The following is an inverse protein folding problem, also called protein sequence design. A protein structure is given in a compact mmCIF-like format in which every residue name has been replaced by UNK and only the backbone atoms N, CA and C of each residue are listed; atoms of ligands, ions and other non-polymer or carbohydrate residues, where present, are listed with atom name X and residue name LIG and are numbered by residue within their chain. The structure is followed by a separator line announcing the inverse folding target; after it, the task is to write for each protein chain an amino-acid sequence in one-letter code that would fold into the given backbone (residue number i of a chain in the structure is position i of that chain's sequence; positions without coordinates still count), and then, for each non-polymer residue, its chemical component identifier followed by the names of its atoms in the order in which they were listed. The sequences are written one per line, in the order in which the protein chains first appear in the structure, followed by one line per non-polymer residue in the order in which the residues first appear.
data_IF_782617066134
#
_entry.id   IF_782617066134
#
_cell.length_a   1.000
_cell.length_b   1.000
_cell.length_c   1.000
_cell.angle_alpha   90.00
_cell.angle_beta   90.00
_cell.angle_gamma   90.00
#
_symmetry.space_group_name_H-M   'P 1'
#
loop_
_entity.id
_entity.type
_entity.pdbx_description
1 polymer ?
#
# COMPACT_ATOMS: atom_id res chain seq x y z
N UNK A 1 20.41 2.92 6.47
CA UNK A 1 19.48 1.67 5.72
C UNK A 1 18.63 2.91 5.26
N UNK A 2 18.88 3.37 4.36
CA UNK A 2 18.35 4.60 3.19
C UNK A 2 17.14 3.51 2.66
N UNK A 3 15.71 3.39 3.94
CA UNK A 3 14.52 3.25 3.29
C UNK A 3 14.16 4.04 2.29
N UNK A 4 13.53 3.37 1.11
CA UNK A 4 13.37 3.58 0.26
C UNK A 4 12.03 4.94 0.23
N UNK A 5 12.36 6.22 -0.02
CA UNK A 5 11.61 7.10 0.64
C UNK A 5 10.23 7.26 -0.91
N UNK A 6 9.79 5.72 -0.91
CA UNK A 6 8.83 5.77 -1.75
C UNK A 6 7.75 7.56 -0.87
N UNK A 7 7.54 8.05 -1.77
CA UNK A 7 6.81 9.50 -1.09
C UNK A 7 5.56 8.79 -1.29
N UNK A 8 4.82 8.62 -0.17
CA UNK A 8 3.47 8.28 -0.32
C UNK A 8 2.07 8.51 -1.16
N UNK A 9 2.12 9.85 -2.02
CA UNK A 9 2.29 10.29 -2.91
C UNK A 9 2.27 9.30 -4.33
N UNK A 10 3.24 8.97 -4.43
CA UNK A 10 3.54 8.14 -6.10
C UNK A 10 3.60 7.20 -5.56
N UNK A 11 3.28 6.54 -4.20
CA UNK A 11 3.38 4.71 -4.16
C UNK A 11 1.26 4.85 -4.33
N UNK A 12 0.53 6.10 -3.94
CA UNK A 12 -0.84 6.36 -3.79
C UNK A 12 -1.38 6.54 -5.04
N UNK A 13 -0.11 7.18 -6.36
CA UNK A 13 -0.51 7.45 -7.66
C UNK A 13 -0.09 6.46 -8.45
N UNK A 14 0.85 5.41 -7.95
CA UNK A 14 1.27 4.15 -8.38
C UNK A 14 0.06 3.02 -8.33
N UNK A 15 -0.74 3.23 -7.10
CA UNK A 15 -1.83 2.09 -6.87
C UNK A 15 -2.66 2.77 -7.51
N UNK A 16 -3.56 4.23 -7.51
CA UNK A 16 -4.16 4.08 -8.37
C UNK A 16 -5.45 4.61 -7.44
N UNK A 17 -4.58 5.13 -5.63
CA UNK A 17 -5.81 5.01 -4.92
C UNK A 17 -5.52 7.02 -4.09
N UNK A 18 -5.89 7.68 -3.60
CA UNK A 18 -6.03 9.19 -3.20
C UNK A 18 -4.71 8.95 -2.33
N UNK A 19 -4.29 9.93 -2.10
CA UNK A 19 -3.18 10.17 -0.45
C UNK A 19 -3.57 9.82 0.69
N UNK A 20 -4.63 10.49 0.78
CA UNK A 20 -5.78 10.15 2.11
C UNK A 20 -5.94 8.77 2.15
N UNK A 21 -6.30 8.14 1.05
CA UNK A 21 -6.31 7.16 1.25
C UNK A 21 -5.43 6.16 1.84
N UNK A 22 -4.45 6.10 1.40
CA UNK A 22 -2.75 5.60 1.77
C UNK A 22 -2.73 6.57 3.25
N UNK A 23 -2.94 7.23 3.35
CA UNK A 23 -2.99 7.82 4.74
C UNK A 23 -3.65 7.22 5.90
N UNK A 24 -4.70 7.03 5.50
CA UNK A 24 -5.71 6.55 6.50
C UNK A 24 -5.13 4.94 6.29
N UNK A 25 -4.33 4.32 5.45
CA UNK A 25 -4.28 2.82 5.45
C UNK A 25 -2.54 2.67 6.33
N UNK A 26 -1.77 3.45 6.01
CA UNK A 26 -0.53 4.01 7.30
C UNK A 26 -0.90 3.77 8.27
N UNK A 27 -1.93 4.85 9.03
CA UNK A 27 -2.28 5.37 10.24
C UNK A 27 -3.42 3.72 10.79
N UNK A 28 -3.23 2.93 10.11
CA UNK A 28 -4.33 2.01 10.74
C UNK A 28 -6.08 2.01 10.94
N UNK A 29 -5.90 2.95 9.95
CA UNK A 29 -7.43 3.83 9.89
C UNK A 29 -8.91 3.35 9.30
N UNK A 30 -7.99 2.31 8.23
CA UNK A 30 -8.80 1.23 7.47
C UNK A 30 -8.08 0.21 7.74
N UNK A 31 -9.26 -0.93 7.21
CA UNK A 31 -8.44 -2.49 7.15
C UNK A 31 -8.56 -2.52 5.53
N UNK A 32 -7.21 -3.31 5.79
CA UNK A 32 -6.98 -3.68 3.86
C UNK A 32 -7.89 -4.50 2.94
N UNK A 33 -7.92 -4.52 1.81
CA UNK A 33 -8.94 -4.99 1.27
C UNK A 33 -8.30 -5.65 -0.13
N UNK A 34 -8.99 -6.94 -0.31
CA UNK A 34 -8.68 -7.82 -1.34
C UNK A 34 -7.87 -6.79 -2.83
N UNK A 35 -8.76 -5.82 -3.16
CA UNK A 35 -8.29 -4.97 -4.56
C UNK A 35 -6.81 -4.15 -4.23
N UNK A 36 -6.64 -3.86 -2.80
CA UNK A 36 -5.44 -3.14 -2.37
C UNK A 36 -3.97 -3.97 -2.58
N UNK A 37 -4.27 -4.77 -2.21
CA UNK A 37 -3.59 -6.34 -1.94
C UNK A 37 -2.81 -6.48 -3.15
N UNK A 38 -4.29 -7.27 -3.78
CA UNK A 38 -4.06 -7.71 -5.84
C UNK A 38 -2.92 -5.89 -6.60
N UNK A 39 -3.13 -4.69 -6.16
CA UNK A 39 -2.66 -3.82 -6.68
C UNK A 39 -1.28 -3.72 -6.33
N UNK A 40 -1.32 -3.76 -4.95
CA UNK A 40 0.27 -3.81 -3.83
C UNK A 40 1.09 -4.84 -5.02
N UNK A 41 0.60 -6.13 -4.88
CA UNK A 41 1.43 -7.40 -5.70
C UNK A 41 1.78 -7.16 -7.06
N UNK A 42 0.74 -6.38 -7.86
CA UNK A 42 0.61 -6.50 -9.45
C UNK A 42 1.60 -4.84 -9.85
N UNK A 43 1.63 -4.13 -8.86
CA UNK A 43 2.12 -2.64 -9.08
C UNK A 43 3.82 -2.31 -8.20
N UNK A 44 3.96 -3.06 -7.42
CA UNK A 44 4.91 -2.96 -6.56
C UNK A 44 5.51 -3.99 -6.10
N UNK A 45 5.30 -5.19 -6.99
CA UNK A 45 6.01 -6.72 -6.60
C UNK A 45 5.91 -7.00 -4.84
N UNK A 46 5.09 -6.76 -4.74
CA UNK A 46 5.13 -7.19 -2.91
C UNK A 46 4.07 -8.33 -2.63
N UNK A 47 4.48 -9.56 -2.20
CA UNK A 47 3.94 -10.90 -2.28
C UNK A 47 2.80 -10.54 -1.36
N UNK A 48 1.67 -10.90 -2.13
CA UNK A 48 0.33 -11.12 -1.37
C UNK A 48 0.19 -11.33 0.12
N UNK A 49 0.95 -12.42 0.48
CA UNK A 49 0.94 -13.54 1.91
C UNK A 49 2.07 -12.42 2.40
N UNK A 50 2.83 -11.46 2.41
CA UNK A 50 3.41 -10.35 3.31
C UNK A 50 2.86 -9.37 3.62
N UNK A 51 1.37 -8.83 2.80
CA UNK A 51 0.60 -8.17 3.44
C UNK A 51 -0.58 -8.60 4.22
N UNK A 52 -1.20 -9.80 4.02
CA UNK A 52 -1.77 -10.82 4.16
C UNK A 52 -1.51 -11.18 6.36
N UNK A 53 -0.30 -11.63 6.34
CA UNK A 53 0.25 -12.29 7.61
C UNK A 53 0.28 -10.46 8.79
N UNK A 54 -0.02 -9.48 7.90
CA UNK A 54 -0.32 -8.30 8.83
C UNK A 54 -1.49 -7.56 8.59
N UNK A 55 -2.20 -8.11 8.31
CA UNK A 55 -3.64 -7.70 8.76
C UNK A 55 -4.66 -7.49 9.67
#
# INVERSE_FOLDING_TARGET
MQEKHLKQKETAQLLGISESRMSDFLNGKRPLNLNLVKQLRDKLNIPANFVLDNL
#
